data_IF_320464553223
#
_entry.id   IF_320464553223
#
_cell.length_a   1.000
_cell.length_b   1.000
_cell.length_c   1.000
_cell.angle_alpha   90.00
_cell.angle_beta   90.00
_cell.angle_gamma   90.00
#
_symmetry.space_group_name_H-M   'P 1'
#
loop_
_entity.id
_entity.type
_entity.pdbx_description
1 polymer ?
#
# COMPACT_ATOMS: atom_id res chain seq x y z
N UNK A 1 9.39 -8.69 0.66
CA UNK A 1 8.49 -7.99 2.15
C UNK A 1 7.35 -8.42 1.46
N UNK A 2 6.33 -8.78 1.84
CA UNK A 2 4.97 -9.36 1.81
C UNK A 2 3.48 -8.14 2.58
N UNK A 3 2.64 -7.94 1.86
CA UNK A 3 1.14 -7.86 2.60
C UNK A 3 0.32 -8.52 2.37
N UNK A 4 -0.26 -8.65 3.48
CA UNK A 4 -1.16 -9.64 3.28
C UNK A 4 -2.26 -8.97 3.34
N UNK A 5 -3.68 -8.94 2.12
CA UNK A 5 -4.71 -8.26 1.94
C UNK A 5 -6.00 -9.14 2.20
N UNK A 6 -6.97 -8.97 2.59
CA UNK A 6 -8.16 -10.41 2.95
C UNK A 6 -8.12 -11.37 1.31
N UNK A 7 -8.25 -11.01 0.72
CA UNK A 7 -8.37 -11.84 -0.60
C UNK A 7 -7.01 -11.49 -1.14
N UNK A 8 -6.14 -12.62 -0.92
CA UNK A 8 -4.92 -13.04 -0.78
C UNK A 8 -4.01 -12.45 -2.00
N UNK A 9 -4.04 -11.19 -2.21
CA UNK A 9 -2.78 -10.47 -3.31
C UNK A 9 -1.68 -9.96 -2.25
N UNK A 10 -0.48 -11.20 -2.18
CA UNK A 10 0.76 -10.78 -1.51
C UNK A 10 1.30 -9.97 -2.70
N UNK A 11 1.27 -8.13 -1.67
CA UNK A 11 2.61 -7.03 -2.31
C UNK A 11 3.81 -7.09 -1.89
N UNK A 12 4.98 -7.37 -2.82
CA UNK A 12 6.16 -7.87 -2.62
C UNK A 12 6.00 -5.93 -2.54
N UNK A 13 7.20 -5.63 -1.56
CA UNK A 13 7.40 -4.34 -1.92
C UNK A 13 9.15 -3.94 -1.86
N UNK A 14 9.99 -4.69 -2.53
CA UNK A 14 10.76 -4.92 -2.72
C UNK A 14 11.39 -4.60 -4.22
N UNK A 15 10.05 -4.22 -4.79
CA UNK A 15 10.28 -3.68 -6.43
C UNK A 15 9.38 -2.36 -6.53
N UNK A 16 8.84 -1.62 -5.08
CA UNK A 16 8.06 -0.89 -5.03
C UNK A 16 8.93 0.62 -5.03
N UNK A 17 8.74 1.14 -6.13
CA UNK A 17 9.99 2.51 -5.78
C UNK A 17 9.07 3.83 -5.81
N UNK A 18 7.84 3.92 -6.08
CA UNK A 18 6.63 4.75 -5.23
C UNK A 18 5.45 4.48 -4.68
N UNK A 19 4.95 4.85 -3.84
CA UNK A 19 3.71 4.42 -2.76
C UNK A 19 3.16 5.98 -2.30
N UNK A 20 1.99 5.97 -2.19
CA UNK A 20 1.14 7.47 -2.61
C UNK A 20 -0.76 7.17 -2.48
N UNK A 21 -1.05 8.47 -1.68
CA UNK A 21 -2.42 8.29 -1.94
C UNK A 21 -2.84 9.19 -3.39
N UNK A 22 -3.78 8.72 -3.87
CA UNK A 22 -4.35 8.63 -4.77
C UNK A 22 -6.32 8.52 -4.76
N UNK A 23 -6.86 9.68 -5.37
CA UNK A 23 -7.90 10.24 -5.66
C UNK A 23 -8.42 9.40 -7.06
N UNK A 24 -9.33 8.63 -7.41
CA UNK A 24 -9.89 8.59 -8.37
C UNK A 24 -11.73 8.16 -8.11
N UNK A 25 -12.23 9.03 -8.72
CA UNK A 25 -13.94 8.86 -8.88
C UNK A 25 -14.04 9.43 -7.37
N UNK A 26 -13.36 10.13 -6.45
CA UNK A 26 -14.33 10.34 -5.11
C UNK A 26 -13.89 9.26 -4.15
N UNK A 27 -12.96 8.30 -5.07
CA UNK A 27 -12.49 7.24 -3.65
C UNK A 27 -11.12 7.19 -3.61
N UNK A 28 -10.54 7.19 -2.60
CA UNK A 28 -9.20 7.32 -2.04
C UNK A 28 -8.75 5.49 -1.95
N UNK A 29 -7.42 5.35 -2.57
CA UNK A 29 -6.98 4.38 -3.13
C UNK A 29 -5.06 4.47 -2.75
N UNK A 30 -4.84 3.04 -2.51
CA UNK A 30 -3.21 3.03 -2.09
C UNK A 30 -2.64 2.69 -3.27
N UNK A 31 -1.95 4.57 -3.91
CA UNK A 31 -1.45 3.73 -5.54
C UNK A 31 0.01 3.40 -5.35
N UNK A 32 0.88 2.47 -5.96
CA UNK A 32 1.89 2.12 -6.02
C UNK A 32 2.22 2.48 -7.71
N UNK A 33 3.35 2.42 -7.60
CA UNK A 33 4.32 2.44 -8.46
C UNK A 33 5.99 1.59 -8.32
N UNK A 34 5.99 0.68 -9.87
CA UNK A 34 7.09 -0.54 -9.59
C UNK A 34 8.27 0.85 -10.34
N UNK A 35 8.95 -0.29 -9.88
CA UNK A 35 10.86 -0.02 -10.10
C UNK A 35 10.99 -0.18 -11.95
N UNK A 36 11.02 0.78 -12.71
CA UNK A 36 11.14 0.67 -13.47
C UNK A 36 9.84 0.61 -14.44
N UNK A 37 8.57 0.69 -14.38
CA UNK A 37 7.42 0.69 -14.56
C UNK A 37 7.12 2.43 -14.40
N UNK A 38 6.21 2.90 -16.16
CA UNK A 38 5.72 3.91 -15.80
C UNK A 38 4.12 4.11 -15.35
N UNK A 39 3.42 2.55 -14.71
CA UNK A 39 2.52 2.24 -14.73
C UNK A 39 1.83 2.21 -13.01
N UNK A 40 0.70 2.76 -12.75
CA UNK A 40 0.19 2.82 -11.55
C UNK A 40 -0.24 1.84 -11.12
N UNK A 41 -0.36 1.01 -10.34
CA UNK A 41 -1.34 -0.03 -9.65
C UNK A 41 -2.23 0.74 -8.32
N UNK A 42 -3.42 0.51 -8.50
CA UNK A 42 -4.58 1.23 -7.51
C UNK A 42 -4.92 0.29 -6.24
N UNK A 43 -4.34 -0.16 -5.11
CA UNK A 43 -4.66 -1.16 -3.86
C UNK A 43 -5.69 -0.51 -3.12
N UNK A 44 -6.55 -1.17 -2.80
CA UNK A 44 -7.51 -1.17 -1.85
C UNK A 44 -8.13 0.23 -1.60
N UNK A 45 -9.94 0.44 -1.84
CA UNK A 45 -10.30 1.23 -1.58
C UNK A 45 -10.70 1.74 0.23
N UNK A 46 -10.23 3.19 0.07
CA UNK A 46 -10.50 3.56 1.66
C UNK A 46 -11.34 4.64 1.84
N UNK A 47 -11.77 4.96 3.17
CA UNK A 47 -12.61 6.24 3.17
C UNK A 47 -12.70 7.46 2.99
N UNK A 48 -10.78 8.06 3.62
CA UNK A 48 -10.45 8.98 3.22
C UNK A 48 -9.03 8.95 2.82
N UNK A 49 -8.37 10.53 2.13
CA UNK A 49 -7.03 10.49 2.11
C UNK A 49 -6.01 10.27 2.92
N UNK A 50 -6.58 10.43 4.63
CA UNK A 50 -5.52 10.40 5.80
C UNK A 50 -5.93 8.93 6.32
N UNK A 51 -6.63 8.13 5.83
CA UNK A 51 -6.93 6.66 5.96
C UNK A 51 -5.49 6.15 5.70
N UNK A 52 -5.28 6.35 3.59
CA UNK A 52 -4.48 5.69 2.72
C UNK A 52 -3.13 6.29 3.60
N UNK A 53 -2.86 7.82 4.02
CA UNK A 53 -1.33 7.89 4.78
C UNK A 53 -1.19 7.09 5.46
N UNK A 54 -2.00 7.12 6.41
CA UNK A 54 -1.15 6.68 7.77
C UNK A 54 -1.02 5.15 7.63
N UNK A 55 -2.18 4.21 6.15
CA UNK A 55 -1.60 2.89 6.26
C UNK A 55 0.15 3.35 5.35
N UNK A 56 0.07 4.40 4.27
CA UNK A 56 1.96 4.27 3.76
C UNK A 56 2.83 4.52 5.03
N UNK A 57 2.62 5.39 5.84
CA UNK A 57 3.21 5.59 7.21
C UNK A 57 3.63 4.74 8.05
N UNK A 58 2.79 3.55 8.20
CA UNK A 58 2.52 1.90 8.52
C UNK A 58 3.74 1.36 7.70
N UNK A 59 3.43 1.29 6.48
CA UNK A 59 4.30 0.65 5.53
C UNK A 59 5.57 0.87 5.66
N UNK A 60 6.08 2.26 5.42
CA UNK A 60 7.40 3.02 6.05
C UNK A 60 7.83 2.64 7.03
N UNK A 61 7.48 2.43 8.11
CA UNK A 61 8.00 2.30 9.10
C UNK A 61 8.32 0.87 9.33
N UNK A 62 7.48 0.05 8.39
CA UNK A 62 7.62 -1.86 8.44
C UNK A 62 8.95 -2.01 7.86
N UNK A 63 8.87 -1.23 6.73
CA UNK A 63 9.86 -1.10 5.72
C UNK A 63 11.44 -1.24 6.56
N UNK A 64 11.48 0.29 7.22
CA UNK A 64 12.81 0.69 8.34
C UNK A 64 12.93 -0.05 8.78
N UNK A 65 12.29 -1.24 9.66
CA UNK A 65 12.40 -2.09 10.80
C UNK A 65 12.81 -3.31 10.19
N UNK A 66 13.13 -3.34 8.74
CA UNK A 66 13.81 -4.70 8.37
C UNK A 66 12.82 -5.43 7.89
N UNK A 67 11.18 -5.75 8.06
CA UNK A 67 10.64 -6.69 6.79
C UNK A 67 10.13 -7.51 8.20
N UNK A 68 10.05 -8.12 9.31
CA UNK A 68 9.73 -9.21 10.27
C UNK A 68 8.33 -9.19 10.65
N UNK A 69 8.04 -8.31 10.22
CA UNK A 69 6.21 -8.27 10.64
C UNK A 69 4.86 -8.09 9.48
N UNK A 70 4.89 -9.07 9.37
CA UNK A 70 3.53 -9.54 8.18
C UNK A 70 2.12 -8.12 8.82
N UNK A 71 1.80 -7.35 8.10
CA UNK A 71 0.86 -6.24 8.06
C UNK A 71 -0.30 -7.07 8.17
N UNK A 72 -0.49 -7.58 9.10
CA UNK A 72 -2.45 -7.88 9.06
C UNK A 72 -3.19 -6.90 9.45
N UNK A 73 -3.86 -6.47 8.20
CA UNK A 73 -4.87 -5.09 8.57
C UNK A 73 -6.41 -6.16 8.10
N UNK A 74 -7.10 -5.75 9.46
CA UNK A 74 -8.66 -6.30 8.68
C UNK A 74 -9.33 -4.96 8.22
N UNK A 75 -10.06 -5.52 7.06
CA UNK A 75 -10.49 -4.57 5.97
C UNK A 75 -12.15 -4.20 6.79
N UNK A 76 -12.29 -3.18 7.23
CA UNK A 76 -13.46 -2.87 7.82
C UNK A 76 -14.56 -2.23 6.80
#
# INVERSE_FOLDING_TARGET
MWIKTGDYRLINFSDIGEIRPVCLEGKWYLGIKRIGSNEWEFLLEFKSAEVVRMVIDKIKDFIKAGGQNVLETEVL
#
